data_IF_286749869821
#
_entry.id   IF_286749869821
#
_cell.length_a   1.000
_cell.length_b   1.000
_cell.length_c   1.000
_cell.angle_alpha   90.00
_cell.angle_beta   90.00
_cell.angle_gamma   90.00
#
_symmetry.space_group_name_H-M   'P 1'
#
loop_
_entity.id
_entity.type
_entity.pdbx_description
1 polymer ?
#
# COMPACT_ATOMS: atom_id res chain seq x y z
N UNK A 1 0.22 -50.06 -2.64
CA UNK A 1 1.88 -49.57 -3.19
C UNK A 1 1.22 -48.16 -3.38
N UNK A 2 0.83 -47.43 -3.49
CA UNK A 2 1.14 -46.50 -1.98
C UNK A 2 2.54 -45.68 -2.47
N UNK A 3 2.34 -44.76 -2.52
CA UNK A 3 3.63 -43.46 -2.01
C UNK A 3 2.88 -42.36 -3.37
N UNK A 4 1.96 -41.81 -2.66
CA UNK A 4 2.43 -40.82 -1.45
C UNK A 4 3.82 -39.93 -2.11
N UNK A 5 3.52 -39.19 -3.09
CA UNK A 5 4.86 -37.89 -3.30
C UNK A 5 4.42 -36.94 -3.17
N UNK A 6 3.73 -36.12 -2.11
CA UNK A 6 3.07 -34.96 -1.80
C UNK A 6 4.19 -34.20 -1.71
N UNK A 7 5.16 -33.85 -3.16
CA UNK A 7 5.59 -33.18 -3.84
C UNK A 7 4.83 -32.01 -3.57
N UNK A 8 3.98 -31.18 -2.38
CA UNK A 8 3.73 -29.95 -2.53
C UNK A 8 4.76 -29.21 -2.16
N UNK A 9 5.42 -28.96 -3.35
CA UNK A 9 6.25 -27.32 -3.88
C UNK A 9 5.47 -26.13 -3.07
N UNK A 10 6.07 -26.10 -2.08
CA UNK A 10 5.65 -24.75 -1.33
C UNK A 10 5.38 -23.38 -2.61
N UNK A 11 4.60 -23.48 -3.28
CA UNK A 11 4.70 -21.95 -3.74
C UNK A 11 4.58 -20.77 -3.10
N UNK A 12 5.85 -20.72 -2.53
CA UNK A 12 6.55 -19.81 -1.46
C UNK A 12 6.20 -18.36 -2.49
N UNK A 13 5.03 -17.75 -2.31
CA UNK A 13 4.85 -16.51 -2.83
C UNK A 13 5.40 -15.64 -2.93
N UNK A 14 5.56 -15.46 -4.94
CA UNK A 14 6.57 -14.71 -4.97
C UNK A 14 5.95 -12.91 -4.07
N UNK A 15 4.87 -13.09 -3.88
CA UNK A 15 4.58 -11.49 -2.97
C UNK A 15 5.46 -11.40 -1.68
N UNK A 16 5.56 -13.00 -1.27
CA UNK A 16 6.54 -12.70 0.32
C UNK A 16 7.62 -12.43 0.51
N UNK A 17 9.08 -12.29 -1.04
CA UNK A 17 10.07 -11.63 -1.26
C UNK A 17 9.72 -9.71 -1.32
N UNK A 18 9.26 -9.72 -1.92
CA UNK A 18 9.34 -8.26 -2.15
C UNK A 18 9.90 -7.02 -0.56
N UNK A 19 8.86 -7.65 0.00
CA UNK A 19 8.70 -6.75 1.63
C UNK A 19 9.96 -6.96 2.41
N UNK A 20 10.95 -7.72 2.32
CA UNK A 20 11.99 -7.80 2.87
C UNK A 20 13.29 -6.83 2.16
N UNK A 21 13.00 -6.61 0.80
CA UNK A 21 13.98 -5.87 0.29
C UNK A 21 13.92 -4.52 0.99
N UNK A 22 12.61 -4.01 1.22
CA UNK A 22 12.17 -2.73 1.82
C UNK A 22 12.07 -2.51 3.58
N UNK A 23 12.03 -3.74 4.12
CA UNK A 23 11.85 -4.01 5.46
C UNK A 23 13.09 -5.16 6.15
N UNK A 24 14.07 -5.18 6.06
CA UNK A 24 15.42 -6.04 6.39
C UNK A 24 15.53 -6.89 7.54
N UNK A 25 15.01 -5.89 8.37
CA UNK A 25 14.59 -5.88 10.12
C UNK A 25 13.25 -7.09 10.18
N UNK A 26 12.53 -7.30 9.75
CA UNK A 26 10.97 -7.89 9.75
C UNK A 26 11.37 -9.31 8.94
N UNK A 27 11.27 -10.21 10.20
CA UNK A 27 11.79 -11.46 9.99
C UNK A 27 10.00 -12.53 9.07
N UNK A 28 9.34 -12.03 9.63
CA UNK A 28 7.88 -12.48 9.76
C UNK A 28 6.48 -11.35 9.52
N UNK A 29 5.65 -11.57 8.51
CA UNK A 29 4.59 -10.52 8.44
C UNK A 29 3.59 -10.87 9.95
N UNK A 30 3.63 -9.69 10.12
CA UNK A 30 2.20 -10.10 11.71
C UNK A 30 0.91 -9.47 10.55
N UNK A 31 -0.43 -10.05 11.42
CA UNK A 31 -1.60 -10.12 11.67
C UNK A 31 -1.79 -9.01 10.97
N UNK A 32 -2.80 -8.11 10.43
CA UNK A 32 -3.26 -7.20 10.24
C UNK A 32 -4.40 -7.25 11.50
N UNK A 33 -4.42 -6.32 12.55
CA UNK A 33 -5.43 -6.40 13.54
C UNK A 33 -6.67 -5.00 13.36
N UNK A 34 -5.91 -4.15 12.78
CA UNK A 34 -6.79 -2.70 12.77
C UNK A 34 -7.74 -2.97 11.41
N UNK A 35 -8.97 -2.46 11.54
CA UNK A 35 -10.04 -2.49 10.67
C UNK A 35 -9.12 -1.80 9.13
N UNK A 36 -9.42 -2.04 7.90
CA UNK A 36 -8.74 -1.83 6.50
C UNK A 36 -9.27 -0.09 6.65
N UNK A 37 -10.67 -0.35 7.40
CA UNK A 37 -11.66 1.44 7.47
C UNK A 37 -10.34 2.55 7.72
N UNK A 38 -9.75 2.30 8.89
CA UNK A 38 -9.04 3.36 9.40
C UNK A 38 -8.06 4.30 8.39
N UNK A 39 -7.59 3.32 7.71
CA UNK A 39 -6.66 3.42 6.22
C UNK A 39 -7.35 4.78 5.15
N UNK A 40 -8.35 4.60 5.35
CA UNK A 40 -9.36 4.77 4.10
C UNK A 40 -9.73 6.41 4.12
N UNK A 41 -9.66 7.12 3.07
CA UNK A 41 -9.76 9.11 2.84
C UNK A 41 -9.17 9.55 2.22
N UNK A 42 -9.51 10.73 2.10
CA UNK A 42 -8.61 11.41 1.24
C UNK A 42 -6.93 12.07 1.82
N UNK A 43 -6.17 12.09 0.83
CA UNK A 43 -4.38 12.15 1.15
C UNK A 43 -4.10 13.01 0.15
N UNK A 44 -3.67 14.27 1.07
CA UNK A 44 -2.91 15.51 0.06
C UNK A 44 -1.97 15.44 0.22
N UNK A 45 -0.78 16.22 -1.10
CA UNK A 45 0.21 16.27 -1.38
C UNK A 45 0.59 17.64 -1.95
N UNK A 46 1.41 18.81 -1.14
CA UNK A 46 0.95 20.00 -2.61
C UNK A 46 2.12 19.67 -4.07
N UNK A 47 2.83 19.02 -4.00
CA UNK A 47 3.50 18.02 -5.82
C UNK A 47 2.61 16.99 -6.37
N UNK A 48 1.72 16.25 -5.30
CA UNK A 48 1.32 15.08 -6.53
C UNK A 48 -0.39 15.28 -6.04
N UNK A 49 -0.52 16.02 -4.94
CA UNK A 49 -2.42 16.58 -5.11
C UNK A 49 -3.34 15.13 -4.17
N UNK A 50 -4.38 15.19 -4.54
CA UNK A 50 -5.47 14.14 -3.68
C UNK A 50 -5.45 12.82 -3.99
N UNK A 51 -4.97 12.10 -3.41
CA UNK A 51 -5.15 10.21 -3.74
C UNK A 51 -6.12 10.00 -2.45
N UNK A 52 -7.33 9.03 -2.92
CA UNK A 52 -8.17 8.77 -2.34
C UNK A 52 -7.87 7.14 -2.18
N UNK A 53 -7.76 6.66 -0.68
CA UNK A 53 -7.56 5.20 -0.71
C UNK A 53 -8.82 4.76 0.04
N UNK A 54 -9.07 3.85 -0.33
CA UNK A 54 -10.79 3.01 -0.29
C UNK A 54 -10.22 1.44 -0.11
N UNK A 55 -10.91 0.73 0.55
CA UNK A 55 -11.65 -0.73 0.91
C UNK A 55 -12.08 -1.25 -0.68
N UNK A 56 -11.11 -2.27 -1.71
CA UNK A 56 -11.21 -2.89 -2.57
C UNK A 56 -10.84 -4.35 -2.51
N UNK A 57 -11.95 -5.23 -2.67
CA UNK A 57 -11.49 -6.45 -2.65
C UNK A 57 -11.02 -6.53 -1.53
N UNK A 58 -10.94 -6.72 -0.49
CA UNK A 58 -10.62 -6.80 1.47
C UNK A 58 -9.24 -6.02 1.18
N UNK A 59 -8.84 -5.28 0.83
CA UNK A 59 -7.39 -4.58 0.39
C UNK A 59 -7.15 -3.38 0.72
N UNK A 60 -6.76 -2.50 0.50
CA UNK A 60 -6.63 -0.90 0.26
C UNK A 60 -6.19 -0.80 -0.94
N UNK A 61 -6.64 0.05 -1.56
CA UNK A 61 -6.84 0.51 -2.74
C UNK A 61 -6.71 1.59 -3.48
N UNK A 62 -5.76 2.41 -4.00
CA UNK A 62 -6.14 4.00 -4.84
C UNK A 62 -6.66 3.66 -6.30
N UNK A 63 -7.19 3.81 -6.57
CA UNK A 63 -7.39 4.37 -8.42
C UNK A 63 -7.02 5.86 -8.43
N UNK A 64 -5.82 6.12 -9.33
CA UNK A 64 -5.45 7.27 -9.94
C UNK A 64 -5.62 7.15 -11.51
N UNK A 65 -6.59 6.31 -11.73
CA UNK A 65 -6.59 6.20 -13.49
C UNK A 65 -6.77 8.24 -14.35
N UNK A 66 -7.28 8.76 -13.61
CA UNK A 66 -8.04 10.20 -14.11
C UNK A 66 -6.82 11.15 -14.19
N UNK A 67 -5.84 10.86 -13.91
CA UNK A 67 -4.85 11.34 -13.41
C UNK A 67 -3.80 11.60 -15.38
N UNK A 68 -2.97 12.29 -15.34
CA UNK A 68 -2.20 12.50 -16.56
C UNK A 68 -1.18 11.22 -16.45
N UNK A 69 -0.88 10.71 -15.40
CA UNK A 69 0.33 9.84 -14.82
C UNK A 69 -0.69 9.02 -14.46
N UNK A 70 -1.25 8.25 -14.82
CA UNK A 70 -2.28 6.97 -14.47
C UNK A 70 -1.51 5.74 -13.33
N UNK A 71 -2.16 5.31 -12.49
CA UNK A 71 -1.71 4.50 -12.12
C UNK A 71 -2.87 4.16 -10.88
N UNK A 72 -2.55 2.58 -10.01
CA UNK A 72 -3.58 2.01 -9.12
C UNK A 72 -2.15 1.58 -7.86
N UNK A 73 -2.52 1.67 -6.97
CA UNK A 73 -1.51 0.94 -5.93
C UNK A 73 -2.97 0.36 -5.11
N UNK A 74 -2.29 -1.09 -4.78
CA UNK A 74 -2.90 -2.18 -3.89
C UNK A 74 -1.61 -2.29 -2.95
N UNK A 75 -2.60 -2.58 -1.71
CA UNK A 75 -1.65 -2.57 -0.52
C UNK A 75 -1.89 -3.64 -0.01
N UNK A 76 -0.49 -4.45 0.62
CA UNK A 76 -0.50 -5.70 1.45
C UNK A 76 0.36 -5.43 2.39
N UNK A 77 -0.49 -5.53 3.86
CA UNK A 77 0.22 -5.41 5.10
C UNK A 77 1.23 -6.19 5.38
N UNK A 78 2.36 -5.62 6.27
CA UNK A 78 3.49 -6.36 6.83
C UNK A 78 3.83 -6.07 7.94
N UNK A 79 3.63 -5.35 8.93
CA UNK A 79 4.11 -4.85 10.17
C UNK A 79 3.76 -4.09 10.89
N UNK A 80 3.37 -3.91 11.95
CA UNK A 80 3.60 -2.99 12.95
C UNK A 80 1.87 -2.24 12.56
N UNK A 81 1.30 -2.84 11.51
CA UNK A 81 -0.79 -2.10 11.38
C UNK A 81 0.06 -0.54 10.60
N UNK A 82 1.44 -0.66 9.80
CA UNK A 82 2.12 0.81 9.48
C UNK A 82 2.86 0.62 8.55
N UNK A 83 3.20 -0.31 8.13
CA UNK A 83 3.84 -0.75 7.07
C UNK A 83 3.66 -1.81 5.84
N UNK A 84 3.76 -1.20 4.91
CA UNK A 84 2.89 -1.97 3.63
C UNK A 84 4.12 -2.08 2.81
N UNK A 85 3.71 -2.90 1.52
CA UNK A 85 4.38 -2.78 0.65
C UNK A 85 2.79 -2.50 -0.63
N UNK A 86 2.99 -1.60 -1.21
CA UNK A 86 2.19 -1.23 -2.25
C UNK A 86 2.72 -1.37 -3.96
N UNK A 87 1.92 -1.82 -4.87
CA UNK A 87 1.95 -2.75 -5.79
C UNK A 87 1.45 -1.70 -6.66
N UNK A 88 2.07 -0.89 -6.96
CA UNK A 88 2.36 0.01 -7.78
C UNK A 88 1.57 -0.71 -9.73
N UNK A 89 0.35 -0.15 -10.23
CA UNK A 89 0.16 -0.73 -11.68
C UNK A 89 -0.17 0.32 -12.61
N UNK A 90 0.64 0.47 -13.64
CA UNK A 90 0.67 1.66 -14.93
C UNK A 90 0.02 0.71 -15.43
N UNK A 91 -1.59 1.37 -15.68
CA UNK A 91 -2.06 0.72 -16.94
C UNK A 91 -1.52 0.58 -18.92
N UNK A 92 -0.55 1.56 -18.50
CA UNK A 92 -0.05 1.93 -19.99
C UNK A 92 1.32 1.10 -20.29
N UNK A 93 1.98 0.47 -18.88
CA UNK A 93 2.99 0.05 -18.85
C UNK A 93 2.89 -1.71 -18.98
N UNK A 94 1.77 -2.07 -17.92
CA UNK A 94 1.34 -3.52 -17.49
C UNK A 94 2.34 -4.12 -16.06
N UNK A 95 3.06 -2.82 -15.74
CA UNK A 95 3.88 -3.22 -14.91
C UNK A 95 3.24 -3.58 -13.35
N UNK A 96 3.53 -4.09 -12.72
CA UNK A 96 3.10 -4.14 -11.14
C UNK A 96 4.31 -4.11 -9.81
N UNK A 97 4.82 -2.84 -9.67
CA UNK A 97 6.28 -3.00 -9.12
C UNK A 97 5.93 -2.54 -7.66
N UNK A 98 6.65 -3.67 -7.29
CA UNK A 98 6.45 -3.48 -5.82
C UNK A 98 6.85 -2.05 -4.96
N UNK A 99 6.18 -1.21 -4.09
CA UNK A 99 6.92 -0.24 -3.59
C UNK A 99 6.93 0.14 -2.19
N UNK A 100 7.44 0.43 -1.48
CA UNK A 100 7.22 0.93 -0.03
C UNK A 100 6.36 1.60 0.71
N UNK A 101 5.48 1.37 1.10
CA UNK A 101 4.29 2.33 1.86
C UNK A 101 4.46 2.05 3.04
N UNK A 102 3.75 3.08 4.06
CA UNK A 102 4.09 3.29 5.22
C UNK A 102 2.44 4.21 5.80
N UNK A 103 1.99 4.10 6.92
CA UNK A 103 0.99 4.69 7.61
C UNK A 103 1.77 5.16 9.00
N UNK A 104 0.73 6.60 9.38
CA UNK A 104 1.15 7.09 10.63
C UNK A 104 0.16 7.24 11.05
N UNK A 105 0.01 6.80 12.58
CA UNK A 105 -1.20 7.43 13.22
C UNK A 105 -0.78 8.43 14.17
N UNK A 106 -1.89 9.18 14.53
CA UNK A 106 -2.16 10.09 15.61
C UNK A 106 -2.58 10.14 17.03
N UNK A 107 -2.25 11.28 17.94
CA UNK A 107 -2.76 10.62 19.50
C UNK A 107 -3.73 10.02 19.75
N UNK A 108 -4.79 10.06 18.59
CA UNK A 108 -6.50 9.78 18.83
C UNK A 108 -6.48 8.41 18.26
N UNK A 109 -5.21 7.73 17.59
CA UNK A 109 -5.54 6.47 17.10
C UNK A 109 -5.98 6.45 15.71
N UNK A 110 -6.23 7.62 15.56
CA UNK A 110 -6.30 7.69 13.75
C UNK A 110 -5.27 8.10 12.52
N UNK A 111 -5.38 7.22 11.89
CA UNK A 111 -4.62 7.64 10.56
C UNK A 111 -4.50 9.07 10.13
N UNK A 112 -2.75 10.01 10.19
CA UNK A 112 -2.86 11.14 9.96
C UNK A 112 -2.07 11.37 8.87
N UNK A 113 -1.46 10.58 8.33
CA UNK A 113 -0.43 10.29 6.98
C UNK A 113 -0.38 8.78 6.38
N UNK A 114 0.12 8.96 4.63
CA UNK A 114 0.23 7.78 3.91
C UNK A 114 1.94 8.09 3.35
N UNK A 115 2.91 7.71 3.65
CA UNK A 115 3.95 7.64 2.96
C UNK A 115 4.16 6.43 1.74
N UNK A 116 4.61 7.05 0.43
CA UNK A 116 4.62 6.00 -0.71
C UNK A 116 5.96 6.30 -0.96
N UNK A 117 6.69 5.43 -1.62
CA UNK A 117 7.76 5.69 -2.63
C UNK A 117 7.52 5.51 -4.09
N UNK A 118 6.72 6.48 -4.16
CA UNK A 118 6.60 7.13 -5.74
C UNK A 118 7.72 7.32 -6.97
N UNK A 119 8.73 7.44 -6.39
CA UNK A 119 10.17 8.21 -7.16
C UNK A 119 10.98 7.48 -6.16
N UNK A 120 12.02 6.86 -7.70
CA UNK A 120 12.90 5.70 -6.85
C UNK A 120 13.79 6.67 -6.89
N UNK A 121 14.34 7.93 -7.23
CA UNK A 121 15.51 8.68 -6.89
C UNK A 121 15.53 9.42 -5.58
N UNK A 122 14.21 9.19 -5.01
CA UNK A 122 13.74 9.63 -3.28
C UNK A 122 14.74 8.63 -2.78
N UNK A 123 15.12 8.85 -1.69
CA UNK A 123 16.01 7.95 -0.61
C UNK A 123 15.11 8.05 0.75
N UNK A 124 14.02 8.33 0.55
CA UNK A 124 12.28 9.32 1.71
C UNK A 124 11.16 8.79 0.55
N UNK A 125 10.39 8.10 1.62
CA UNK A 125 8.56 8.54 1.25
C UNK A 125 8.17 9.46 1.03
N UNK A 126 6.86 9.85 -0.11
CA UNK A 126 6.88 10.90 -0.44
C UNK A 126 4.90 10.87 0.92
N UNK A 127 5.39 11.72 1.48
CA UNK A 127 3.80 11.73 3.22
C UNK A 127 3.19 13.02 2.18
N UNK A 128 1.76 12.19 2.46
CA UNK A 128 0.47 12.83 2.17
C UNK A 128 -0.12 13.14 3.76
N UNK A 129 -0.82 13.87 3.72
CA UNK A 129 -1.54 14.63 4.66
C UNK A 129 -3.06 13.80 5.04
N UNK A 130 -3.55 12.89 5.76
CA UNK A 130 -4.99 12.82 5.56
C UNK A 130 -5.76 13.92 5.51
N UNK A 131 -6.65 14.14 5.26
CA UNK A 131 -7.72 15.52 5.32
C UNK A 131 -8.96 15.23 5.37
N UNK A 132 -9.58 15.82 6.60
CA UNK A 132 -10.75 15.45 6.65
C UNK A 132 -12.01 15.75 5.69
N UNK A 133 -11.44 16.65 4.50
CA UNK A 133 -12.38 16.90 3.27
C UNK A 133 -12.73 15.97 2.59
N UNK A 134 -13.26 14.74 3.13
CA UNK A 134 -14.14 13.96 2.41
C UNK A 134 -15.44 14.80 1.80
N UNK A 135 -15.90 15.94 2.14
CA UNK A 135 -16.89 16.73 1.05
C UNK A 135 -16.39 17.90 0.62
N UNK A 136 -16.66 18.42 -0.23
CA UNK A 136 -16.58 19.58 -0.98
C UNK A 136 -15.27 20.19 -1.95
N UNK A 137 -15.57 19.23 -3.27
CA UNK A 137 -15.27 20.28 -4.17
C UNK A 137 -16.35 20.01 -5.00
N UNK A 138 -17.36 20.86 -5.32
CA UNK A 138 -17.94 21.03 -6.61
C UNK A 138 -18.48 22.28 -6.43
N UNK A 139 -18.34 22.77 -7.32
CA UNK A 139 -19.39 23.27 -8.47
C UNK A 139 -19.35 22.80 -9.87
#
# INVERSE_FOLDING_TARGET
DDDDDDDADAEEDEDEQDWQAFFPDIKECQSHEHPLEVYTGHYWHAGYRGINVQVRDGQLFVDANDRSFAFTLTFKHVCEQTKFVAYLCCPTEGLNDPIRAEFRFGDDGSVTHMGVQLDEDLDDLIWFEKTDKGQVEKP
#
